data_IF_286721034169
#
_entry.id   IF_286721034169
#
_cell.length_a   1.000
_cell.length_b   1.000
_cell.length_c   1.000
_cell.angle_alpha   90.00
_cell.angle_beta   90.00
_cell.angle_gamma   90.00
#
_symmetry.space_group_name_H-M   'P 1'
#
loop_
_entity.id
_entity.type
_entity.pdbx_description
1 polymer ?
#
# COMPACT_ATOMS: atom_id res chain seq x y z
N UNK A 1 21.26 -24.34 -17.07
CA UNK A 1 21.14 -23.23 -17.82
C UNK A 1 19.95 -22.62 -17.42
N UNK A 2 19.52 -21.38 -16.60
CA UNK A 2 18.95 -20.68 -16.00
C UNK A 2 17.87 -20.02 -18.19
N UNK A 3 16.41 -19.53 -17.19
CA UNK A 3 15.65 -18.92 -18.21
C UNK A 3 16.20 -17.29 -18.32
N UNK A 4 15.98 -16.49 -19.75
CA UNK A 4 16.61 -14.97 -19.46
C UNK A 4 14.82 -13.96 -19.47
N UNK A 5 14.04 -14.99 -18.26
CA UNK A 5 13.01 -13.78 -18.02
C UNK A 5 13.73 -12.86 -16.79
N UNK A 6 12.47 -12.21 -16.26
CA UNK A 6 12.62 -10.77 -15.54
C UNK A 6 12.02 -11.46 -14.53
N UNK A 7 13.74 -11.64 -13.28
CA UNK A 7 13.85 -12.00 -11.91
C UNK A 7 12.76 -11.14 -11.09
N UNK A 8 11.60 -10.77 -10.60
CA UNK A 8 10.99 -10.12 -9.58
C UNK A 8 10.42 -10.83 -8.31
N UNK A 9 10.71 -10.67 -7.07
CA UNK A 9 10.12 -11.57 -5.98
C UNK A 9 8.68 -11.17 -5.62
N UNK A 10 8.09 -12.22 -5.17
CA UNK A 10 6.27 -11.88 -5.22
C UNK A 10 6.36 -11.21 -3.43
N UNK A 11 6.42 -9.81 -3.41
CA UNK A 11 6.44 -9.18 -1.88
C UNK A 11 4.78 -8.82 -2.06
N UNK A 12 4.53 -8.77 -1.09
CA UNK A 12 3.33 -7.87 -0.65
C UNK A 12 3.38 -6.11 -0.52
N UNK A 13 4.31 -5.43 -0.27
CA UNK A 13 4.82 -4.44 -1.18
C UNK A 13 4.50 -4.06 -2.26
N UNK A 14 4.83 -5.31 -2.83
CA UNK A 14 4.05 -4.68 -4.52
C UNK A 14 2.61 -4.73 -5.07
N UNK A 15 1.86 -4.63 -3.62
CA UNK A 15 0.76 -4.84 -4.36
C UNK A 15 0.24 -3.44 -3.78
N UNK A 16 0.89 -2.97 -2.53
CA UNK A 16 0.33 -1.99 -2.53
C UNK A 16 0.88 -0.73 -3.38
N UNK A 17 2.12 -1.03 -4.04
CA UNK A 17 2.65 -0.13 -4.84
C UNK A 17 1.97 -0.03 -6.16
N UNK A 18 1.44 -0.93 -6.48
CA UNK A 18 0.69 -1.67 -7.52
C UNK A 18 -0.30 -0.16 -7.43
N UNK A 19 -1.36 -0.63 -6.28
CA UNK A 19 -2.08 0.18 -6.45
C UNK A 19 -2.24 1.78 -6.32
N UNK A 20 -1.35 2.22 -5.86
CA UNK A 20 -0.94 3.19 -5.24
C UNK A 20 -0.68 4.12 -6.56
N UNK A 21 -0.04 3.65 -7.53
CA UNK A 21 0.00 3.55 -9.09
C UNK A 21 -0.98 3.79 -10.07
N UNK A 22 -1.96 2.92 -9.93
CA UNK A 22 -2.94 2.68 -11.04
C UNK A 22 -3.98 3.01 -10.22
N UNK A 23 -4.19 2.90 -9.20
CA UNK A 23 -5.67 3.47 -8.27
C UNK A 23 -5.44 4.52 -7.12
N UNK A 24 -4.24 5.31 -6.90
CA UNK A 24 -4.44 6.16 -6.09
C UNK A 24 -5.52 6.52 -5.69
N UNK A 25 -6.41 7.21 -6.14
CA UNK A 25 -7.01 8.07 -5.64
C UNK A 25 -8.88 7.51 -5.61
N UNK A 26 -8.97 6.06 -5.15
CA UNK A 26 -9.85 4.81 -5.25
C UNK A 26 -9.68 5.16 -3.69
N UNK A 27 -11.00 5.24 -3.27
CA UNK A 27 -11.79 5.31 -1.72
C UNK A 27 -11.34 4.07 -0.89
N UNK A 28 -10.75 3.99 0.24
CA UNK A 28 -10.76 3.15 1.25
C UNK A 28 -11.78 3.86 2.49
N UNK A 29 -12.73 3.18 2.73
CA UNK A 29 -13.89 3.70 3.67
C UNK A 29 -14.10 2.47 5.08
N UNK A 30 -13.59 3.66 5.74
CA UNK A 30 -13.60 2.57 7.71
C UNK A 30 -14.45 3.53 8.31
N UNK A 31 -15.18 2.47 8.85
CA UNK A 31 -16.05 3.08 10.13
C UNK A 31 -15.28 2.94 11.39
N UNK A 32 -14.48 3.87 12.30
CA UNK A 32 -13.65 3.58 13.19
C UNK A 32 -14.85 3.68 14.52
N UNK A 33 -14.26 3.22 15.30
CA UNK A 33 -14.43 2.87 16.75
C UNK A 33 -14.96 4.26 17.78
N UNK A 34 -14.34 5.40 17.15
CA UNK A 34 -15.13 6.82 17.33
C UNK A 34 -16.85 7.30 17.26
N UNK A 35 -16.89 6.14 16.07
CA UNK A 35 -18.00 6.45 15.62
C UNK A 35 -18.11 6.70 14.19
N UNK A 36 -16.86 7.35 13.74
CA UNK A 36 -17.22 8.20 12.39
C UNK A 36 -16.55 7.55 11.08
N UNK A 37 -17.32 7.81 10.24
CA UNK A 37 -16.78 7.40 8.62
C UNK A 37 -15.34 8.67 8.21
N UNK A 38 -14.75 7.64 8.45
CA UNK A 38 -13.25 8.04 7.87
C UNK A 38 -12.84 7.05 6.12
N UNK A 39 -12.59 8.47 5.56
CA UNK A 39 -12.27 8.05 3.78
C UNK A 39 -11.36 8.96 3.49
N UNK A 40 -10.65 7.94 3.12
CA UNK A 40 -9.03 8.30 2.24
C UNK A 40 -8.54 7.40 1.14
N UNK A 41 -7.83 8.00 0.45
CA UNK A 41 -7.53 7.06 -0.52
C UNK A 41 -6.28 6.12 -0.46
N UNK A 42 -5.95 5.03 -1.37
CA UNK A 42 -4.98 4.28 -1.65
C UNK A 42 -3.58 4.88 -1.61
N UNK A 43 -3.25 6.15 -2.01
CA UNK A 43 -2.26 6.77 -2.26
C UNK A 43 -1.83 7.19 -0.21
N UNK A 44 -3.00 7.75 -0.11
CA UNK A 44 -2.86 8.20 1.80
C UNK A 44 -2.73 6.95 2.04
N UNK A 45 -2.76 5.41 2.21
CA UNK A 45 -2.78 4.33 2.90
C UNK A 45 -0.98 4.07 2.47
N UNK A 46 -0.75 4.12 1.44
CA UNK A 46 0.40 3.31 0.29
C UNK A 46 1.55 5.05 1.26
N UNK A 47 1.30 5.71 1.39
CA UNK A 47 2.14 7.40 2.21
C UNK A 47 2.08 6.43 3.71
N UNK A 48 1.31 6.09 4.16
CA UNK A 48 1.05 5.91 6.09
C UNK A 48 1.77 5.07 6.11
N UNK A 49 1.94 3.69 5.36
CA UNK A 49 1.94 2.45 5.22
C UNK A 49 3.80 2.58 5.32
N UNK A 50 4.18 3.21 4.73
CA UNK A 50 5.32 3.62 4.25
C UNK A 50 6.61 4.17 5.72
N UNK A 51 5.49 5.50 6.02
CA UNK A 51 5.74 5.77 7.17
C UNK A 51 6.06 4.66 8.75
N UNK A 52 4.99 4.28 8.84
CA UNK A 52 5.39 2.90 10.17
C UNK A 52 5.92 2.02 9.53
N UNK A 53 6.37 1.46 8.30
CA UNK A 53 7.16 0.83 8.24
C UNK A 53 8.72 1.27 8.59
N UNK A 54 9.52 2.23 8.00
CA UNK A 54 10.64 3.31 8.51
C UNK A 54 10.25 3.26 10.15
N UNK A 55 9.21 3.42 10.70
CA UNK A 55 9.33 3.82 12.17
C UNK A 55 9.41 2.77 13.05
N UNK A 56 8.92 1.01 12.59
CA UNK A 56 9.07 -0.03 12.86
C UNK A 56 10.84 -1.04 12.57
N UNK A 57 11.63 0.02 11.78
CA UNK A 57 12.72 -0.72 10.81
C UNK A 57 13.77 -0.19 11.88
N UNK A 58 13.75 0.75 12.67
CA UNK A 58 14.55 1.40 13.61
C UNK A 58 14.42 0.82 14.87
#
# INVERSE_FOLDING_TARGET
MLGLMQDRPLLISNLIEFVDRHNGDAEIVSRRVEGDIHRYTWSDCAARARQVANALDG
#
